data_IF_457297872747
#
_entry.id   IF_457297872747
#
_cell.length_a   1.000
_cell.length_b   1.000
_cell.length_c   1.000
_cell.angle_alpha   90.00
_cell.angle_beta   90.00
_cell.angle_gamma   90.00
#
_symmetry.space_group_name_H-M   'P 1'
#
loop_
_entity.id
_entity.type
_entity.pdbx_description
1 polymer ?
#
# COMPACT_ATOMS: atom_id res chain seq x y z
N UNK A 1 -23.33 14.11 -5.04
CA UNK A 1 -22.61 13.25 -4.69
C UNK A 1 -20.99 12.29 -5.41
N UNK A 2 -19.90 13.22 -5.67
CA UNK A 2 -18.61 12.58 -5.82
C UNK A 2 -17.83 12.00 -4.55
N UNK A 3 -18.35 12.88 -3.10
CA UNK A 3 -17.71 12.56 -2.02
C UNK A 3 -17.62 11.22 -1.64
N UNK A 4 -19.19 10.67 -1.26
CA UNK A 4 -18.56 9.28 -1.29
C UNK A 4 -18.34 8.33 -2.25
N UNK A 5 -17.78 8.63 -3.30
CA UNK A 5 -16.84 7.67 -4.35
C UNK A 5 -15.52 7.70 -3.55
N UNK A 6 -15.03 8.88 -3.50
CA UNK A 6 -13.56 9.47 -3.05
C UNK A 6 -13.08 8.79 -1.80
N UNK A 7 -13.94 8.84 -0.86
CA UNK A 7 -14.41 8.02 0.48
C UNK A 7 -14.52 6.55 0.22
N UNK A 8 -14.77 5.98 -0.46
CA UNK A 8 -14.73 4.50 -1.18
C UNK A 8 -13.65 4.03 -1.41
N UNK A 9 -13.25 4.79 -2.65
CA UNK A 9 -11.50 4.63 -3.40
C UNK A 9 -10.29 4.60 -2.05
N UNK A 10 -10.52 5.64 -0.93
CA UNK A 10 -9.82 5.67 -0.43
C UNK A 10 -10.02 4.58 0.95
N UNK A 11 -11.11 4.32 1.39
CA UNK A 11 -11.11 3.03 1.89
C UNK A 11 -10.82 1.48 1.21
N UNK A 12 -11.07 1.38 -0.06
CA UNK A 12 -10.16 0.17 -0.58
C UNK A 12 -8.96 -0.11 -0.78
N UNK A 13 -8.08 1.12 -1.23
CA UNK A 13 -6.60 1.48 -0.78
C UNK A 13 -6.51 1.35 0.20
N UNK A 14 -6.94 1.64 1.68
CA UNK A 14 -6.54 1.68 3.28
C UNK A 14 -6.61 0.19 2.97
N UNK A 15 -8.19 -0.47 3.20
CA UNK A 15 -7.65 -2.20 2.98
C UNK A 15 -7.10 -2.72 2.96
N UNK A 16 -6.79 -2.71 1.52
CA UNK A 16 -5.67 -3.11 0.30
C UNK A 16 -4.47 -3.52 0.90
N UNK A 17 -3.96 -2.24 1.47
CA UNK A 17 -2.42 -1.66 2.17
C UNK A 17 -2.78 -2.62 3.43
N UNK A 18 -3.57 -2.18 4.34
CA UNK A 18 -3.59 -3.22 5.44
C UNK A 18 -3.95 -4.97 5.70
N UNK A 19 -4.18 -5.14 4.77
CA UNK A 19 -4.11 -6.59 4.19
C UNK A 19 -3.32 -7.20 3.98
N UNK A 20 -2.20 -6.54 3.03
CA UNK A 20 -0.84 -6.53 2.44
C UNK A 20 -0.42 -6.70 3.58
N UNK A 21 -0.18 -5.52 4.50
CA UNK A 21 0.61 -5.29 5.56
C UNK A 21 0.47 -6.70 6.23
N UNK A 22 -1.08 -6.71 6.92
CA UNK A 22 -1.10 -8.35 7.45
C UNK A 22 -0.45 -9.25 7.06
N UNK A 23 -0.67 -9.46 5.77
CA UNK A 23 0.26 -10.57 5.23
C UNK A 23 1.11 -11.07 5.21
N UNK A 24 1.99 -9.84 4.91
CA UNK A 24 3.67 -9.55 4.94
C UNK A 24 3.68 -10.13 6.79
N UNK A 25 3.05 -9.36 8.07
CA UNK A 25 3.39 -9.70 9.33
C UNK A 25 3.28 -11.41 9.50
N UNK A 26 1.69 -11.58 9.13
CA UNK A 26 1.54 -12.98 9.38
C UNK A 26 2.53 -13.99 8.88
N UNK A 27 3.12 -13.88 7.46
CA UNK A 27 3.68 -14.49 6.86
C UNK A 27 5.00 -15.14 7.82
N UNK A 28 5.36 -14.37 8.86
CA UNK A 28 6.36 -15.32 9.64
C UNK A 28 6.18 -16.34 10.55
N UNK A 29 4.75 -16.09 10.72
CA UNK A 29 4.59 -17.31 11.79
C UNK A 29 4.71 -18.49 11.09
N UNK A 30 4.93 -18.53 9.78
CA UNK A 30 5.17 -19.82 8.58
C UNK A 30 6.65 -19.77 8.17
N UNK A 31 7.65 -18.59 8.60
CA UNK A 31 8.65 -19.06 8.00
C UNK A 31 10.06 -19.03 9.25
N UNK A 32 11.27 -19.22 8.94
CA UNK A 32 12.09 -19.06 9.94
C UNK A 32 12.66 -18.01 10.05
N UNK A 33 13.17 -17.32 11.36
CA UNK A 33 13.26 -15.69 11.62
C UNK A 33 14.86 -15.58 11.04
N UNK A 34 15.09 -15.61 10.04
CA UNK A 34 16.12 -14.65 9.04
C UNK A 34 15.81 -13.29 8.74
N UNK A 35 17.15 -12.55 8.43
CA UNK A 35 17.34 -11.19 8.03
C UNK A 35 16.13 -10.49 6.99
N UNK A 36 15.97 -11.38 6.24
CA UNK A 36 14.86 -11.14 5.15
C UNK A 36 13.77 -10.98 5.82
N UNK A 37 13.45 -12.15 6.86
CA UNK A 37 11.86 -12.09 7.08
C UNK A 37 11.42 -10.59 8.36
N UNK A 38 12.96 -10.46 9.16
CA UNK A 38 12.49 -8.95 9.46
C UNK A 38 12.63 -7.60 8.80
N UNK A 39 13.42 -7.89 7.66
CA UNK A 39 12.94 -7.07 6.69
C UNK A 39 11.34 -6.75 5.99
N UNK A 40 10.84 -8.12 5.79
CA UNK A 40 9.76 -7.77 5.54
C UNK A 40 8.60 -7.63 6.88
N UNK A 41 8.82 -8.06 7.56
CA UNK A 41 8.38 -7.53 9.03
C UNK A 41 8.48 -6.09 8.95
N UNK A 42 8.98 -5.23 9.03
CA UNK A 42 9.46 -3.59 9.10
C UNK A 42 8.72 -3.03 8.36
N UNK A 43 8.47 -3.75 6.55
CA UNK A 43 7.77 -3.22 5.35
C UNK A 43 6.34 -3.73 5.46
N UNK A 44 5.76 -4.32 6.32
CA UNK A 44 4.40 -4.85 6.83
C UNK A 44 4.42 -4.08 7.68
N UNK A 45 4.82 -3.78 8.87
CA UNK A 45 4.71 -2.44 10.07
C UNK A 45 4.18 -1.41 8.90
N UNK A 46 4.95 -0.47 8.01
CA UNK A 46 5.14 0.15 7.40
C UNK A 46 3.76 0.65 6.52
N UNK A 47 3.03 -0.47 6.05
CA UNK A 47 2.00 -0.67 5.59
C UNK A 47 0.82 -0.51 6.35
N UNK A 48 0.84 -0.87 7.31
CA UNK A 48 -0.10 -0.55 8.38
C UNK A 48 -0.25 0.55 8.96
N UNK A 49 0.80 1.14 8.87
CA UNK A 49 1.06 2.91 9.59
C UNK A 49 -0.37 3.68 8.20
N UNK A 50 0.64 2.88 6.96
CA UNK A 50 -0.04 3.76 5.37
C UNK A 50 -1.71 3.62 5.94
N UNK A 51 -1.65 2.19 5.90
CA UNK A 51 -3.59 1.77 6.57
C UNK A 51 -3.98 2.61 6.78
N UNK A 52 -3.57 3.26 8.48
CA UNK A 52 -4.16 3.70 9.36
C UNK A 52 -3.93 4.85 9.26
N UNK A 53 -3.25 5.76 8.29
CA UNK A 53 -3.39 6.85 7.87
C UNK A 53 -3.92 7.14 6.89
N UNK A 54 -4.65 6.51 6.04
CA UNK A 54 -5.50 6.16 5.24
C UNK A 54 -6.84 6.49 5.53
N UNK A 55 -6.75 6.05 6.57
CA UNK A 55 -8.49 5.55 7.30
C UNK A 55 -8.41 6.66 7.68
N UNK A 56 -7.38 7.82 8.87
CA UNK A 56 -7.11 8.87 9.57
C UNK A 56 -7.60 10.28 8.24
N UNK A 57 -7.35 9.73 7.00
CA UNK A 57 -8.02 10.68 5.54
C UNK A 57 -6.89 12.04 5.65
N UNK A 58 -5.99 11.43 5.89
CA UNK A 58 -4.70 12.45 6.02
C UNK A 58 -4.21 12.53 4.68
N UNK A 59 -4.08 14.10 3.68
CA UNK A 59 -3.59 13.97 3.09
C UNK A 59 -2.24 13.57 2.65
N UNK A 60 -1.50 13.64 3.56
CA UNK A 60 0.31 13.28 3.43
C UNK A 60 -0.17 11.89 3.76
N UNK A 61 -0.52 10.92 3.65
CA UNK A 61 -0.63 9.79 3.77
C UNK A 61 -0.64 9.06 2.37
N UNK A 62 -1.51 9.62 1.41
CA UNK A 62 -1.32 9.32 0.25
C UNK A 62 -0.29 9.46 -1.21
N UNK A 63 0.37 10.81 -0.29
CA UNK A 63 2.12 11.01 -0.78
C UNK A 63 2.72 9.54 -0.18
N UNK A 64 2.49 9.58 0.91
CA UNK A 64 3.28 8.23 1.39
C UNK A 64 3.38 6.98 0.77
N UNK A 65 1.65 6.41 0.63
CA UNK A 65 1.59 5.45 -0.04
C UNK A 65 1.81 5.30 -1.25
N UNK A 66 1.79 6.48 -2.35
CA UNK A 66 2.81 6.15 -3.58
C UNK A 66 3.87 6.17 -3.77
N UNK A 67 4.56 6.68 -2.59
CA UNK A 67 6.04 6.54 -2.77
C UNK A 67 6.48 5.28 -2.20
N UNK A 68 6.30 4.58 -0.86
CA UNK A 68 6.69 3.30 -0.81
C UNK A 68 6.09 2.29 -1.50
N UNK A 69 4.87 2.50 -2.02
CA UNK A 69 4.34 1.55 -2.71
C UNK A 69 4.93 1.55 -4.21
N UNK A 70 5.47 2.64 -5.09
CA UNK A 70 5.91 2.71 -6.30
C UNK A 70 8.02 2.49 -5.67
N UNK A 71 8.09 2.68 -4.51
CA UNK A 71 9.76 2.66 -4.43
C UNK A 71 9.84 0.61 -4.56
N UNK A 72 9.00 0.06 -3.32
CA UNK A 72 8.92 -1.21 -3.56
C UNK A 72 8.42 -2.24 -4.44
N UNK A 73 7.34 -1.68 -5.65
CA UNK A 73 7.35 -1.78 -6.61
C UNK A 73 8.48 -2.29 -7.92
N UNK A 74 9.37 -1.31 -7.41
CA UNK A 74 10.61 -0.63 -8.54
C UNK A 74 11.70 -1.90 -7.75
N UNK A 75 11.74 -1.74 -6.79
CA UNK A 75 12.44 -2.98 -6.02
C UNK A 75 12.44 -3.98 -6.22
N UNK A 76 11.24 -5.03 -6.03
CA UNK A 76 10.83 -6.21 -6.53
C UNK A 76 11.14 -6.30 -8.38
N UNK A 77 10.80 -5.11 -8.75
CA UNK A 77 11.12 -5.40 -10.45
C UNK A 77 12.56 -5.38 -10.56
N UNK A 78 13.56 -4.89 -10.23
CA UNK A 78 14.74 -5.07 -9.92
C UNK A 78 15.48 -6.26 -9.81
N UNK A 79 15.24 -6.55 -8.66
CA UNK A 79 15.93 -7.62 -8.08
C UNK A 79 15.40 -9.26 -8.48
N UNK A 80 14.41 -9.35 -8.86
CA UNK A 80 13.72 -10.74 -9.40
C UNK A 80 13.95 -10.93 -10.72
N UNK A 81 14.01 -12.02 -11.74
CA UNK A 81 13.47 -12.39 -12.55
C UNK A 81 12.21 -12.69 -13.04
N UNK A 82 12.10 -13.76 -12.05
CA UNK A 82 11.06 -14.89 -12.03
C UNK A 82 10.27 -14.33 -10.77
N UNK A 83 9.06 -13.48 -10.43
CA UNK A 83 8.26 -13.46 -9.41
C UNK A 83 7.58 -14.36 -9.44
N UNK A 84 7.50 -14.82 -8.02
CA UNK A 84 6.54 -16.16 -7.36
C UNK A 84 4.87 -15.59 -7.21
N UNK A 85 4.18 -16.44 -6.93
CA UNK A 85 2.80 -16.19 -7.36
C UNK A 85 2.38 -15.03 -5.94
N UNK A 86 2.85 -15.11 -4.56
CA UNK A 86 2.39 -14.17 -3.68
C UNK A 86 3.29 -12.79 -3.87
N UNK A 87 4.57 -12.80 -4.48
CA UNK A 87 4.85 -11.12 -5.00
C UNK A 87 4.35 -10.70 -6.05
N UNK A 88 3.71 -11.23 -6.79
CA UNK A 88 2.86 -11.08 -8.05
C UNK A 88 1.50 -9.98 -7.43
N UNK A 89 1.37 -11.28 -6.30
CA UNK A 89 -0.30 -10.56 -5.75
C UNK A 89 0.04 -9.07 -5.16
N UNK A 90 1.08 -9.35 -4.42
CA UNK A 90 1.98 -8.14 -3.41
C UNK A 90 1.93 -6.78 -4.31
N UNK A 91 2.66 -7.03 -5.52
CA UNK A 91 2.76 -6.14 -6.61
C UNK A 91 1.46 -5.70 -7.43
N UNK A 92 0.93 -6.56 -7.79
CA UNK A 92 -1.03 -6.09 -7.94
C UNK A 92 -1.68 -5.26 -7.23
N UNK A 93 -1.72 -5.11 -5.72
CA UNK A 93 -1.65 -4.54 -5.14
C UNK A 93 -1.05 -3.12 -4.59
N UNK A 94 0.03 -3.52 -5.00
CA UNK A 94 0.74 -2.09 -4.75
C UNK A 94 -0.07 -1.11 -5.79
N UNK A 95 0.28 -1.21 -7.46
CA UNK A 95 -0.48 -0.68 -8.11
C UNK A 95 -1.91 -0.63 -7.57
N UNK A 96 -2.36 -1.66 -7.65
CA UNK A 96 -3.78 -0.63 -7.30
C UNK A 96 -4.15 0.40 -6.19
N UNK A 97 -2.96 0.54 -5.16
CA UNK A 97 -2.95 1.19 -4.26
C UNK A 97 -2.45 2.75 -4.80
N UNK A 98 -1.29 2.63 -5.63
CA UNK A 98 -0.77 3.22 -6.30
C UNK A 98 -2.19 4.74 -7.38
N UNK A 99 -2.75 3.89 -8.27
CA UNK A 99 -3.76 4.15 -8.85
C UNK A 99 -4.42 4.74 -8.08
N UNK A 100 -5.07 4.23 -7.22
CA UNK A 100 -6.26 4.35 -6.17
C UNK A 100 -6.14 5.98 -5.49
N UNK A 101 -4.46 5.70 -4.85
CA UNK A 101 -3.76 7.32 -4.19
C UNK A 101 -3.62 8.11 -4.85
N UNK A 102 -3.48 7.91 -6.45
CA UNK A 102 -3.31 9.37 -7.36
C UNK A 102 -4.36 9.51 -8.11
N UNK A 103 -5.71 8.69 -7.99
CA UNK A 103 -6.96 9.31 -8.44
C UNK A 103 -7.78 10.07 -7.43
N UNK A 104 -7.44 9.60 -5.64
CA UNK A 104 -8.03 10.73 -4.74
C UNK A 104 -7.07 11.73 -5.21
N UNK A 105 -5.46 12.07 -5.03
CA UNK A 105 -5.01 12.87 -4.88
C UNK A 105 -5.48 14.15 -6.01
N UNK A 106 -5.44 13.49 -6.94
CA UNK A 106 -5.92 14.54 -8.31
C UNK A 106 -7.20 14.59 -8.03
N UNK A 107 -8.26 14.35 -7.42
CA UNK A 107 -9.83 14.72 -7.11
C UNK A 107 -9.67 15.78 -6.21
N UNK A 108 -8.86 15.59 -4.83
CA UNK A 108 -8.32 16.79 -3.97
C UNK A 108 -8.23 18.13 -4.59
N UNK A 109 -7.00 17.74 -5.27
CA UNK A 109 -6.27 19.26 -6.07
C UNK A 109 -7.42 19.69 -7.10
N UNK A 110 -7.94 19.09 -7.74
CA UNK A 110 -9.50 19.25 -8.81
C UNK A 110 -10.31 20.27 -8.59
N UNK A 111 -10.72 19.94 -6.48
CA UNK A 111 -11.66 20.30 -5.88
C UNK A 111 -11.10 21.18 -4.58
N UNK A 112 -10.19 22.10 -4.33
CA UNK A 112 -9.94 22.21 -3.28
C UNK A 112 -10.26 23.39 -1.96
N UNK A 113 -11.83 23.08 -2.21
CA UNK A 113 -12.92 24.09 -1.72
C UNK A 113 -13.55 22.83 -0.53
N UNK A 114 -13.40 21.94 0.17
CA UNK A 114 -13.32 21.04 1.12
C UNK A 114 -12.57 20.66 1.93
#
# INVERSE_FOLDING_TARGET
MPDHLINTLRLLAAILVTFSGAGKVASLWFRELDQQAVAALLLGTVYLIIGLGLFGQSRFTLFVAISVCSLVSLYTLKSIAVLEPLQQAGLAADLITIVLSITVLWHIRNRPSV
#
